data_IF_464268881914
#
_entry.id   IF_464268881914
#
_cell.length_a   1.000
_cell.length_b   1.000
_cell.length_c   1.000
_cell.angle_alpha   90.00
_cell.angle_beta   90.00
_cell.angle_gamma   90.00
#
_symmetry.space_group_name_H-M   'P 1'
#
loop_
_entity.id
_entity.type
_entity.pdbx_description
1 polymer ?
#
# COMPACT_ATOMS: atom_id res chain seq x y z
N UNK A 1 -13.78 5.28 -0.71
CA UNK A 1 -13.88 3.71 -0.64
C UNK A 1 -13.19 3.22 0.23
N UNK A 2 -13.48 1.81 1.05
CA UNK A 2 -12.16 1.56 1.57
C UNK A 2 -12.17 0.27 1.54
N UNK A 3 -10.83 -0.21 1.55
CA UNK A 3 -10.31 -1.27 1.30
C UNK A 3 -9.74 -2.05 2.02
N UNK A 4 -10.11 -3.50 2.51
CA UNK A 4 -9.64 -4.19 3.59
C UNK A 4 -8.25 -5.02 2.76
N UNK A 5 -7.05 -4.85 3.48
CA UNK A 5 -5.73 -5.80 3.41
C UNK A 5 -5.69 -6.97 4.40
N UNK A 6 -5.39 -7.85 3.94
CA UNK A 6 -4.41 -8.96 5.06
C UNK A 6 -2.94 -9.27 5.15
N UNK A 7 -2.77 -9.10 6.38
CA UNK A 7 -1.28 -8.89 6.56
C UNK A 7 -0.64 -10.01 7.60
N UNK A 8 0.35 -10.82 7.08
CA UNK A 8 0.97 -11.55 8.09
C UNK A 8 0.94 -10.92 9.52
N UNK A 9 1.14 -11.46 10.29
CA UNK A 9 1.40 -11.29 11.78
C UNK A 9 2.89 -10.51 11.94
N UNK A 10 4.08 -10.91 11.17
CA UNK A 10 5.01 -10.26 11.81
C UNK A 10 5.39 -8.83 10.92
N UNK A 11 4.32 -8.90 9.56
CA UNK A 11 4.47 -7.34 8.30
C UNK A 11 3.84 -6.43 9.43
N UNK A 12 2.35 -6.82 10.41
CA UNK A 12 1.35 -6.26 11.18
C UNK A 12 2.18 -5.85 12.38
N UNK A 13 3.10 -6.68 13.09
CA UNK A 13 3.58 -6.23 14.31
C UNK A 13 4.68 -5.15 13.70
N UNK A 14 5.55 -5.03 12.60
CA UNK A 14 6.19 -4.04 11.94
C UNK A 14 5.96 -2.86 11.61
N UNK A 15 4.89 -2.96 11.50
CA UNK A 15 3.68 -1.63 10.48
C UNK A 15 3.48 -0.73 12.15
N UNK A 16 2.68 -1.56 12.71
CA UNK A 16 2.38 -1.01 13.94
C UNK A 16 3.42 -0.27 14.84
N UNK A 17 4.70 -0.71 14.90
CA UNK A 17 6.01 0.00 15.66
C UNK A 17 6.25 1.05 14.63
N UNK A 18 6.49 0.55 13.82
CA UNK A 18 6.90 2.26 12.81
C UNK A 18 5.80 2.89 12.59
N UNK A 19 4.83 2.59 12.72
CA UNK A 19 3.47 3.70 12.48
C UNK A 19 3.56 4.24 14.02
N UNK A 20 4.26 3.83 15.38
CA UNK A 20 3.87 4.74 16.19
C UNK A 20 5.02 5.19 16.60
N UNK A 21 6.00 4.99 15.95
CA UNK A 21 7.66 5.81 15.39
C UNK A 21 7.43 6.79 14.98
N UNK A 22 7.11 6.63 13.78
CA UNK A 22 6.97 8.01 12.91
C UNK A 22 5.55 9.13 13.46
N UNK A 23 4.49 8.72 13.58
CA UNK A 23 3.55 9.47 13.88
C UNK A 23 2.98 9.56 15.60
N UNK A 24 3.22 8.61 16.52
CA UNK A 24 2.86 8.75 17.83
C UNK A 24 2.03 7.85 18.00
N UNK A 25 1.89 6.85 17.24
CA UNK A 25 0.38 6.32 17.45
C UNK A 25 0.03 5.18 16.72
N UNK A 26 -0.35 3.81 16.71
CA UNK A 26 -0.54 2.98 16.15
C UNK A 26 -1.80 2.96 15.06
N UNK A 27 -2.45 3.78 15.75
CA UNK A 27 -4.24 4.36 14.58
C UNK A 27 -3.52 5.17 13.79
N UNK A 28 -2.51 5.49 13.08
CA UNK A 28 -2.06 5.68 12.32
C UNK A 28 -1.34 5.06 11.15
N UNK A 29 -1.63 3.83 11.29
CA UNK A 29 -1.41 2.75 10.41
C UNK A 29 -1.83 2.81 9.17
N UNK A 30 -3.07 3.36 8.72
CA UNK A 30 -3.76 3.18 7.55
C UNK A 30 -3.15 4.81 7.11
N UNK A 31 -2.48 5.66 7.29
CA UNK A 31 -1.94 6.83 7.19
C UNK A 31 -0.12 6.54 6.57
N UNK A 32 0.00 5.37 7.31
CA UNK A 32 1.30 4.90 6.88
C UNK A 32 1.38 3.62 5.44
N UNK A 33 0.27 2.69 5.69
CA UNK A 33 -0.02 2.26 4.31
C UNK A 33 -0.64 2.73 3.50
N UNK A 34 -0.91 3.93 3.32
CA UNK A 34 -1.64 4.53 2.17
C UNK A 34 -0.24 5.58 2.00
N UNK A 35 0.83 6.21 2.45
CA UNK A 35 2.45 6.51 2.13
C UNK A 35 2.85 5.64 1.73
N UNK A 36 3.26 4.08 2.22
CA UNK A 36 4.00 3.46 1.66
C UNK A 36 3.59 3.30 0.16
N UNK A 37 2.17 2.77 -0.36
CA UNK A 37 1.59 2.37 -1.49
C UNK A 37 1.71 3.92 -2.46
N UNK A 38 1.57 5.25 -2.02
CA UNK A 38 2.39 5.78 -2.92
C UNK A 38 3.43 6.05 -3.52
N UNK A 39 3.92 6.10 -2.37
CA UNK A 39 5.92 5.89 -2.79
C UNK A 39 6.46 5.00 -3.50
N UNK A 40 5.65 3.65 -3.10
CA UNK A 40 6.09 2.29 -4.52
C UNK A 40 5.39 3.19 -5.77
N UNK A 41 4.33 3.56 -5.77
CA UNK A 41 3.85 3.63 -7.45
C UNK A 41 4.17 4.87 -8.22
N UNK A 42 4.69 6.50 -6.99
CA UNK A 42 5.47 7.14 -7.65
C UNK A 42 6.70 6.85 -8.09
N UNK A 43 7.62 5.77 -7.58
CA UNK A 43 9.03 5.40 -7.35
C UNK A 43 8.84 4.51 -8.93
N UNK A 44 7.41 3.95 -8.82
CA UNK A 44 7.05 3.01 -9.96
C UNK A 44 7.26 3.94 -11.55
N UNK A 45 6.00 5.01 -11.01
CA UNK A 45 6.38 6.12 -12.37
C UNK A 45 7.48 6.58 -13.16
N UNK A 46 8.41 7.01 -11.96
CA UNK A 46 9.60 7.78 -12.67
C UNK A 46 10.60 6.49 -13.31
N UNK A 47 10.36 4.95 -12.76
CA UNK A 47 10.88 3.46 -12.72
C UNK A 47 10.47 3.83 -15.09
N UNK A 48 9.35 4.03 -15.15
CA UNK A 48 8.51 3.41 -16.42
C UNK A 48 7.79 4.49 -17.36
N UNK A 49 8.60 5.79 -17.00
CA UNK A 49 8.32 7.41 -17.95
C UNK A 49 6.94 6.80 -18.75
N UNK A 50 5.94 8.03 -18.03
CA UNK A 50 4.54 7.81 -19.04
C UNK A 50 3.67 6.31 -18.75
N UNK A 51 2.70 6.50 -17.59
CA UNK A 51 1.43 5.26 -17.66
C UNK A 51 0.05 6.19 -17.27
N UNK A 52 -0.45 6.51 -17.86
CA UNK A 52 -1.99 7.11 -17.78
C UNK A 52 -2.69 6.69 -16.45
N UNK A 53 -3.14 7.52 -15.75
CA UNK A 53 -4.31 7.52 -14.88
C UNK A 53 -4.58 5.46 -14.83
N UNK A 54 -4.15 4.98 -14.09
CA UNK A 54 -4.81 3.75 -13.76
C UNK A 54 -6.34 4.10 -12.89
N UNK A 55 -7.39 3.95 -13.74
CA UNK A 55 -8.30 3.51 -13.30
C UNK A 55 -8.29 2.18 -12.02
N UNK A 56 -8.51 2.16 -10.96
CA UNK A 56 -9.01 1.04 -10.20
C UNK A 56 -9.18 -0.18 -10.68
N UNK A 57 -9.59 -0.56 -11.93
CA UNK A 57 -9.72 -1.93 -12.74
C UNK A 57 -8.39 -2.60 -12.78
N UNK A 58 -7.53 -2.38 -13.20
CA UNK A 58 -6.37 -2.84 -13.16
C UNK A 58 -5.37 -4.02 -12.32
N UNK A 59 -5.79 -3.84 -11.43
CA UNK A 59 -5.26 -4.11 -10.26
C UNK A 59 -5.88 -5.59 -9.69
N UNK A 60 -7.38 -5.39 -10.35
CA UNK A 60 -8.16 -6.54 -9.88
C UNK A 60 -7.76 -7.77 -10.90
N UNK A 61 -7.51 -7.67 -12.27
CA UNK A 61 -7.15 -8.66 -13.59
C UNK A 61 -5.82 -9.19 -12.90
N UNK A 62 -5.16 -9.17 -12.08
CA UNK A 62 -3.80 -9.78 -11.86
C UNK A 62 -4.31 -10.63 -10.27
N UNK A 63 -5.13 -10.64 -9.86
CA UNK A 63 -5.93 -11.88 -8.77
C UNK A 63 -6.51 -12.91 -9.22
N UNK A 64 -7.28 -12.62 -11.00
CA UNK A 64 -8.02 -13.15 -11.09
C UNK A 64 -7.06 -14.46 -11.95
N UNK A 65 -5.93 -14.46 -12.09
CA UNK A 65 -4.94 -15.26 -12.93
C UNK A 65 -3.93 -16.06 -11.92
N UNK A 66 -4.31 -16.50 -10.80
CA UNK A 66 -3.89 -17.49 -9.92
C UNK A 66 -4.50 -18.07 -9.27
N UNK A 67 -5.68 -18.21 -8.90
CA UNK A 67 -6.98 -18.93 -9.17
C UNK A 67 -7.22 -20.35 -10.30
#
# INVERSE_FOLDING_TARGET
MKTTVILDDELHAFLMEEAKSRYGSARKLSALLNELVRAYFLKKKDLFGTTKRFDIKDARDESDRFD
#
